data_IF_550911503064
#
_entry.id   IF_550911503064
#
_cell.length_a   1.000
_cell.length_b   1.000
_cell.length_c   1.000
_cell.angle_alpha   90.00
_cell.angle_beta   90.00
_cell.angle_gamma   90.00
#
_symmetry.space_group_name_H-M   'P 1'
#
loop_
_entity.id
_entity.type
_entity.pdbx_description
1 polymer ?
#
# COMPACT_ATOMS: atom_id res chain seq x y z
N UNK A 1 -8.26 29.58 2.66
CA UNK A 1 -9.00 28.55 2.20
C UNK A 1 -9.83 27.89 2.85
N UNK A 2 -10.97 27.63 2.13
CA UNK A 2 -11.68 27.01 2.99
C UNK A 2 -11.55 25.67 3.05
N UNK A 3 -12.52 25.08 4.07
CA UNK A 3 -12.41 23.38 4.68
C UNK A 3 -12.62 23.10 2.97
N UNK A 4 -13.43 22.60 2.25
CA UNK A 4 -13.58 22.21 1.10
C UNK A 4 -12.45 22.10 0.17
N UNK A 5 -12.21 23.06 -0.13
CA UNK A 5 -10.18 23.31 -0.93
C UNK A 5 -9.43 22.26 0.32
N UNK A 6 -9.18 22.89 0.99
CA UNK A 6 -8.15 21.87 1.70
C UNK A 6 -8.12 20.31 1.67
N UNK A 7 -9.98 19.98 1.98
CA UNK A 7 -9.95 18.54 1.85
C UNK A 7 -9.47 18.57 0.24
N UNK A 8 -9.96 19.01 -1.20
CA UNK A 8 -9.84 18.35 -2.24
C UNK A 8 -8.52 18.64 -2.76
N UNK A 9 -7.29 19.47 -1.96
CA UNK A 9 -6.53 18.99 -2.38
C UNK A 9 -5.05 17.76 -1.63
N UNK A 10 -6.11 17.87 -0.32
CA UNK A 10 -5.54 16.37 0.40
C UNK A 10 -5.78 15.37 -0.46
N UNK A 11 -7.06 15.30 -1.36
CA UNK A 11 -7.35 14.37 -1.66
C UNK A 11 -6.50 14.11 -2.97
N UNK A 12 -6.30 15.04 -3.56
CA UNK A 12 -5.72 14.81 -5.00
C UNK A 12 -3.82 14.81 -4.54
N UNK A 13 -3.29 15.43 -3.67
CA UNK A 13 -2.32 15.04 -3.28
C UNK A 13 -2.05 13.27 -3.38
N UNK A 14 -3.07 12.73 -2.27
CA UNK A 14 -3.10 11.44 -2.29
C UNK A 14 -3.30 10.55 -3.36
N UNK A 15 -3.91 10.86 -4.03
CA UNK A 15 -4.14 10.31 -5.32
C UNK A 15 -2.53 10.25 -6.22
N UNK A 16 -1.28 11.24 -6.24
CA UNK A 16 -0.56 11.33 -6.74
C UNK A 16 0.57 10.97 -6.48
N UNK A 17 0.37 10.64 -5.22
CA UNK A 17 1.49 9.55 -4.00
C UNK A 17 1.29 8.64 -4.37
N UNK A 18 -0.45 7.85 -4.39
CA UNK A 18 -0.46 6.84 -4.13
C UNK A 18 -1.42 6.64 -5.33
N UNK A 19 -0.85 6.18 -6.71
CA UNK A 19 -1.35 5.84 -7.69
C UNK A 19 -1.76 4.59 -8.05
N UNK A 20 -2.30 4.04 -9.06
CA UNK A 20 -3.09 2.69 -9.06
C UNK A 20 -1.80 2.22 -9.55
N UNK A 21 -1.66 0.71 -8.86
CA UNK A 21 -0.64 0.18 -9.16
C UNK A 21 0.43 0.16 -7.82
N UNK A 22 0.50 0.84 -6.94
CA UNK A 22 1.71 1.66 -6.04
C UNK A 22 1.29 0.32 -4.88
N UNK A 23 2.30 -0.45 -4.32
CA UNK A 23 2.65 -1.36 -3.38
C UNK A 23 2.85 -0.55 -1.92
N UNK A 24 1.88 -0.93 -1.03
CA UNK A 24 1.90 -0.04 0.39
C UNK A 24 1.46 -1.78 0.96
N UNK A 25 2.07 -1.50 2.19
CA UNK A 25 2.24 -2.25 3.36
C UNK A 25 1.31 -1.40 4.72
N UNK A 26 0.78 -3.12 5.25
CA UNK A 26 -0.15 -2.33 6.23
C UNK A 26 0.41 -2.31 7.71
N UNK A 27 0.64 -1.43 8.50
CA UNK A 27 1.25 -1.86 9.78
C UNK A 27 0.24 -1.94 10.87
N UNK A 28 0.63 -2.79 11.56
CA UNK A 28 -0.14 -2.79 13.21
C UNK A 28 0.47 -2.66 13.84
N UNK A 29 0.07 -0.80 14.62
CA UNK A 29 0.50 -0.10 15.99
C UNK A 29 0.06 -0.79 17.07
N UNK A 30 -1.29 -1.03 16.93
CA UNK A 30 -2.49 -1.42 17.88
C UNK A 30 -1.74 -1.71 19.26
N UNK A 31 -0.84 -2.67 18.77
CA UNK A 31 -0.32 -3.18 20.14
C UNK A 31 1.05 -2.98 20.89
N UNK A 32 1.26 -2.12 21.42
CA UNK A 32 2.74 -1.82 21.97
C UNK A 32 3.48 -2.68 22.40
N UNK A 33 3.08 -3.89 22.96
CA UNK A 33 4.37 -4.99 23.64
C UNK A 33 4.31 -5.92 22.29
N UNK A 34 4.31 -5.56 21.16
CA UNK A 34 4.73 -6.42 20.20
C UNK A 34 5.32 -5.27 19.22
N UNK A 35 6.54 -6.12 18.08
CA UNK A 35 7.48 -5.35 17.55
C UNK A 35 6.26 -5.71 16.29
N UNK A 36 6.22 -4.38 16.09
CA UNK A 36 5.52 -4.22 14.79
C UNK A 36 5.30 -5.41 13.85
N UNK A 37 4.45 -6.40 13.75
CA UNK A 37 4.36 -7.72 12.70
C UNK A 37 4.23 -6.68 11.64
N UNK A 38 5.05 -7.19 9.96
CA UNK A 38 4.82 -6.99 8.72
C UNK A 38 3.12 -7.43 8.21
N UNK A 39 2.49 -5.96 8.64
CA UNK A 39 0.91 -6.94 7.62
C UNK A 39 0.83 -7.35 6.84
N UNK A 40 -0.45 -7.39 6.05
CA UNK A 40 -0.30 -7.65 4.98
C UNK A 40 -0.05 -6.43 3.74
N UNK A 41 0.65 -7.16 2.54
CA UNK A 41 0.77 -6.09 1.81
C UNK A 41 -0.11 -6.36 0.50
N UNK A 42 -0.37 -5.34 -0.04
CA UNK A 42 -1.23 -4.67 -1.28
C UNK A 42 -1.27 -4.09 -2.18
N UNK A 43 -1.57 -4.23 -3.36
CA UNK A 43 -1.76 -3.10 -4.30
C UNK A 43 -2.70 -1.97 -3.92
N UNK A 44 -2.63 -0.52 -4.83
CA UNK A 44 -3.62 0.40 -4.50
C UNK A 44 -4.19 0.42 -6.01
N UNK A 45 -5.58 -0.21 -5.78
CA UNK A 45 -6.68 0.31 -7.09
C UNK A 45 -6.83 1.54 -7.10
N UNK A 46 -7.60 2.40 -6.53
CA UNK A 46 -7.12 3.77 -6.96
C UNK A 46 -7.85 4.49 -5.52
N UNK A 47 -7.81 6.19 -5.18
CA UNK A 47 -7.98 6.92 -4.44
C UNK A 47 -8.99 7.70 -4.85
N UNK A 48 -10.19 7.54 -3.80
CA UNK A 48 -11.28 8.63 -4.08
C UNK A 48 -11.19 9.83 -3.96
N UNK A 49 -12.27 10.63 -3.83
CA UNK A 49 -12.48 12.08 -3.93
C UNK A 49 -12.41 12.28 -2.09
N UNK A 50 -12.72 11.51 -0.95
CA UNK A 50 -12.44 11.08 0.21
C UNK A 50 -10.84 10.96 0.85
N UNK A 51 -10.13 11.52 -0.30
CA UNK A 51 -8.66 10.35 0.22
C UNK A 51 -8.47 8.81 0.61
N UNK A 52 -9.54 8.36 0.68
CA UNK A 52 -9.78 7.15 0.94
C UNK A 52 -8.60 6.07 0.09
N UNK A 53 -7.44 5.79 0.49
CA UNK A 53 -7.18 4.52 -0.35
C UNK A 53 -7.93 3.60 -0.64
N UNK A 54 -7.95 2.93 -1.87
CA UNK A 54 -8.56 1.57 -1.89
C UNK A 54 -7.76 0.70 -2.29
N UNK A 55 -7.27 -0.46 -1.37
CA UNK A 55 -6.27 -1.94 -2.14
C UNK A 55 -7.07 -2.99 -2.27
N UNK A 56 -6.13 -3.93 -2.89
CA UNK A 56 -6.51 -5.02 -2.91
C UNK A 56 -5.56 -5.86 -2.24
N UNK A 57 -5.83 -6.31 -0.71
CA UNK A 57 -4.43 -7.32 -0.21
C UNK A 57 -3.85 -8.41 -1.25
N UNK A 58 -2.71 -8.65 -1.09
CA UNK A 58 -2.52 -10.40 -1.49
C UNK A 58 -3.19 -11.09 -1.82
N UNK A 59 -3.79 -11.44 -0.15
CA UNK A 59 -4.85 -12.26 0.27
C UNK A 59 -6.11 -12.46 -0.55
N UNK A 60 -6.58 -11.28 -1.28
CA UNK A 60 -7.67 -11.35 -2.31
C UNK A 60 -8.96 -10.18 -1.67
N UNK A 61 -8.37 -9.63 -0.46
CA UNK A 61 -9.32 -8.96 0.53
C UNK A 61 -9.09 -7.25 -0.05
N UNK A 62 -10.33 -6.79 -0.07
CA UNK A 62 -10.53 -5.35 -0.18
C UNK A 62 -10.65 -4.15 0.68
N UNK A 63 -9.58 -3.21 0.92
CA UNK A 63 -9.78 -2.49 1.84
C UNK A 63 -9.62 -0.82 1.54
N UNK A 64 -10.21 -0.05 2.69
CA UNK A 64 -10.60 1.23 2.21
C UNK A 64 -9.36 2.00 3.52
N UNK A 65 -8.76 2.63 3.34
CA UNK A 65 -7.35 2.96 4.56
C UNK A 65 -7.83 4.49 4.67
N UNK A 66 -8.23 5.09 5.83
CA UNK A 66 -8.05 6.43 5.79
C UNK A 66 -7.09 6.86 6.54
N UNK A 67 -6.12 7.73 5.68
CA UNK A 67 -4.64 8.33 6.10
C UNK A 67 -4.97 8.83 7.55
N UNK A 68 -4.24 8.67 8.37
CA UNK A 68 -4.74 9.33 9.55
C UNK A 68 -5.08 8.37 10.14
N UNK A 69 -5.90 7.66 10.40
CA UNK A 69 -6.41 6.96 10.97
C UNK A 69 -5.88 5.50 10.87
N UNK A 70 -5.72 4.68 9.52
CA UNK A 70 -5.33 3.39 9.44
C UNK A 70 -3.71 4.04 9.13
N UNK A 71 -2.44 2.56 9.97
CA UNK A 71 -1.03 2.81 9.27
C UNK A 71 -0.84 2.22 8.46
N UNK A 72 -0.05 2.40 7.50
CA UNK A 72 0.61 2.47 6.14
C UNK A 72 1.94 3.02 6.07
N UNK A 73 2.38 2.22 4.77
CA UNK A 73 3.54 2.87 4.15
C UNK A 73 3.68 1.83 2.65
N UNK A 74 4.02 2.74 1.98
CA UNK A 74 4.55 2.46 0.63
C UNK A 74 6.22 1.15 0.74
N UNK A 75 5.96 0.41 0.07
CA UNK A 75 7.02 -0.73 -0.09
C UNK A 75 8.41 0.86 -0.90
N UNK A 76 9.50 -0.09 -0.57
CA UNK A 76 10.74 0.81 -0.77
C UNK A 76 10.79 0.39 -1.89
N UNK A 77 11.71 0.81 -2.63
CA UNK A 77 12.63 0.63 -4.10
C UNK A 77 13.19 -0.85 -3.47
N UNK A 78 13.63 -1.19 -2.33
CA UNK A 78 14.46 -2.37 -2.01
C UNK A 78 13.58 -3.79 -1.77
N UNK A 79 12.11 -3.15 -1.29
CA UNK A 79 11.48 -4.48 -1.16
C UNK A 79 10.28 -4.43 -2.61
N UNK A 80 10.55 -3.64 -3.31
CA UNK A 80 10.10 -3.82 -4.77
C UNK A 80 10.58 -4.53 -5.33
N UNK A 81 12.44 -4.32 -5.69
CA UNK A 81 13.43 -5.46 -6.40
C UNK A 81 13.27 -6.55 -5.67
N UNK A 82 13.22 -6.91 -4.19
CA UNK A 82 13.18 -8.11 -3.53
C UNK A 82 11.85 -8.96 -4.18
N UNK A 83 10.69 -8.49 -4.33
CA UNK A 83 9.22 -9.00 -4.77
C UNK A 83 9.97 -9.93 -6.30
N UNK A 84 10.20 -9.06 -6.98
CA UNK A 84 10.72 -9.26 -8.72
C UNK A 84 11.57 -10.09 -8.80
N UNK A 85 13.00 -9.98 -7.63
CA UNK A 85 13.84 -11.22 -7.82
C UNK A 85 13.13 -12.69 -7.19
N UNK A 86 12.06 -12.90 -6.13
CA UNK A 86 11.64 -14.04 -6.07
C UNK A 86 10.94 -14.14 -7.08
N UNK A 87 10.61 -13.66 -8.16
CA UNK A 87 9.91 -13.98 -8.75
C UNK A 87 10.88 -14.35 -10.16
N UNK A 88 11.30 -13.89 -10.27
CA UNK A 88 13.21 -14.37 -10.89
C UNK A 88 13.37 -15.35 -10.70
N UNK A 89 13.81 -15.71 -9.73
CA UNK A 89 14.20 -16.96 -9.08
C UNK A 89 13.12 -18.27 -9.16
N UNK A 90 12.16 -17.86 -9.08
CA UNK A 90 11.19 -19.42 -9.37
C UNK A 90 11.35 -19.23 -11.11
N UNK A 91 11.19 -18.49 -11.96
CA UNK A 91 11.59 -18.95 -13.02
C UNK A 91 12.40 -19.02 -13.86
N UNK A 92 13.75 -18.79 -13.03
CA UNK A 92 15.15 -19.92 -13.32
C UNK A 92 14.76 -21.25 -13.03
N UNK A 93 14.46 -21.73 -11.77
CA UNK A 93 13.97 -22.84 -11.44
C UNK A 93 13.50 -23.36 -12.39
N UNK A 94 12.22 -23.26 -12.80
CA UNK A 94 11.63 -23.94 -13.79
C UNK A 94 12.38 -23.98 -15.41
N UNK A 95 13.12 -22.97 -16.05
CA UNK A 95 13.94 -23.20 -16.94
C UNK A 95 15.22 -24.50 -16.55
N UNK A 96 15.07 -24.65 -15.57
CA UNK A 96 16.17 -25.39 -15.25
C UNK A 96 15.62 -26.95 -14.92
N UNK A 97 14.58 -27.06 -15.30
CA UNK A 97 14.29 -28.52 -14.99
C UNK A 97 13.93 -29.41 -16.56
#
# INVERSE_FOLDING_TARGET
MNRFEAERRFAQRMKENYPPGTRIMLLNMDDPYAPVPEGPKGTVVHVDDAAQIHMKCDNGRTLALVPGEDSFRRLTDQELAEEQQMDESQDFDMKML
#
